data_IF_990453005468
#
_entry.id   IF_990453005468
#
_cell.length_a   1.000
_cell.length_b   1.000
_cell.length_c   1.000
_cell.angle_alpha   90.00
_cell.angle_beta   90.00
_cell.angle_gamma   90.00
#
_symmetry.space_group_name_H-M   'P 1'
#
loop_
_entity.id
_entity.type
_entity.pdbx_description
1 polymer ?
#
# COMPACT_ATOMS: atom_id res chain seq x y z
N UNK A 1 -19.69 -14.93 -7.59
CA UNK A 1 -19.04 -14.06 -8.27
C UNK A 1 -18.97 -13.59 -9.77
N UNK A 2 -19.36 -12.28 -9.70
CA UNK A 2 -19.88 -12.05 -11.66
C UNK A 2 -18.29 -12.09 -12.31
N UNK A 3 -18.26 -12.09 -13.39
CA UNK A 3 -17.01 -11.89 -13.92
C UNK A 3 -15.99 -10.59 -13.97
N UNK A 4 -17.16 -9.61 -13.63
CA UNK A 4 -16.78 -7.94 -13.48
C UNK A 4 -15.97 -7.97 -12.17
N UNK A 5 -16.96 -8.67 -11.25
CA UNK A 5 -16.04 -8.54 -9.74
C UNK A 5 -14.65 -9.31 -10.26
N UNK A 6 -14.53 -9.96 -10.50
CA UNK A 6 -13.46 -10.90 -10.95
C UNK A 6 -12.33 -9.87 -11.46
N UNK A 7 -12.96 -9.67 -12.63
CA UNK A 7 -11.90 -8.52 -13.27
C UNK A 7 -11.19 -7.47 -12.68
N UNK A 8 -12.16 -6.92 -11.87
CA UNK A 8 -11.65 -5.72 -11.05
C UNK A 8 -11.15 -6.12 -9.96
N UNK A 9 -10.59 -7.24 -9.18
CA UNK A 9 -10.09 -7.72 -8.21
C UNK A 9 -8.67 -8.17 -8.54
N UNK A 10 -8.88 -8.70 -9.93
CA UNK A 10 -7.44 -9.12 -10.85
C UNK A 10 -7.04 -7.70 -10.89
N UNK A 11 -7.60 -7.25 -11.58
CA UNK A 11 -7.07 -5.58 -11.86
C UNK A 11 -6.11 -4.89 -10.71
N UNK A 12 -7.26 -4.70 -9.45
CA UNK A 12 -6.49 -4.08 -8.44
C UNK A 12 -5.47 -4.76 -7.48
N UNK A 13 -5.13 -5.78 -7.50
CA UNK A 13 -4.46 -6.82 -6.94
C UNK A 13 -3.14 -6.71 -8.06
N UNK A 14 -3.38 -6.73 -9.18
CA UNK A 14 -2.09 -6.93 -9.97
C UNK A 14 -1.52 -5.06 -9.55
N UNK A 15 -2.46 -4.41 -9.91
CA UNK A 15 -1.90 -2.71 -9.69
C UNK A 15 -1.29 -2.00 -8.90
N UNK A 16 -1.96 -2.83 -7.44
CA UNK A 16 -1.31 -2.22 -6.29
C UNK A 16 -0.31 -3.13 -5.26
N UNK A 17 -0.15 -4.52 -5.99
CA UNK A 17 0.88 -5.26 -5.18
C UNK A 17 2.19 -5.92 -5.72
N UNK A 18 1.77 -6.35 -7.33
CA UNK A 18 2.47 -6.95 -8.01
C UNK A 18 3.50 -6.15 -9.31
N UNK A 19 2.28 -4.91 -9.75
CA UNK A 19 3.30 -4.29 -10.58
C UNK A 19 3.77 -3.29 -10.18
N UNK A 20 5.24 -3.28 -10.71
CA UNK A 20 6.41 -2.90 -10.74
C UNK A 20 5.91 -1.36 -11.62
N UNK A 21 6.39 -0.10 -11.17
CA UNK A 21 6.55 0.84 -12.05
C UNK A 21 6.56 0.68 -13.48
N UNK A 22 7.75 -0.17 -13.74
CA UNK A 22 8.38 -0.24 -15.34
C UNK A 22 7.23 -1.00 -16.19
N UNK A 23 6.26 -1.88 -15.16
CA UNK A 23 5.26 -2.64 -15.82
C UNK A 23 4.34 -1.75 -15.80
N UNK A 24 3.93 -1.14 -15.37
CA UNK A 24 2.70 0.06 -15.49
C UNK A 24 3.27 0.77 -16.79
N UNK A 25 4.41 1.03 -16.55
CA UNK A 25 4.75 2.04 -17.82
C UNK A 25 4.66 1.05 -18.96
N UNK A 26 5.15 0.15 -19.26
CA UNK A 26 4.78 -1.03 -20.27
C UNK A 26 3.51 -0.95 -20.62
N UNK A 27 2.66 -1.11 -19.97
CA UNK A 27 1.53 -1.16 -20.11
C UNK A 27 0.93 -0.09 -20.36
N UNK A 28 0.83 0.85 -19.62
CA UNK A 28 0.68 2.57 -20.25
C UNK A 28 0.94 2.70 -22.22
N UNK A 29 2.28 1.83 -22.23
CA UNK A 29 2.75 2.00 -23.60
C UNK A 29 2.32 1.12 -25.04
N UNK A 30 1.68 -0.40 -24.23
CA UNK A 30 1.20 -1.99 -25.29
C UNK A 30 -0.43 -1.48 -24.59
N UNK A 31 -1.09 -1.20 -24.09
CA UNK A 31 -2.30 -1.94 -23.67
C UNK A 31 -3.44 -0.41 -23.08
N UNK A 32 -2.48 0.45 -23.67
CA UNK A 32 -2.81 1.76 -23.04
C UNK A 32 -4.67 1.97 -23.01
N UNK A 33 -5.58 1.87 -24.14
CA UNK A 33 -7.03 1.98 -23.66
C UNK A 33 -7.33 0.83 -22.67
N UNK A 34 -7.12 -0.14 -23.00
CA UNK A 34 -7.38 -1.46 -21.37
C UNK A 34 -7.16 -0.90 -20.29
N UNK A 35 -5.46 -0.01 -19.57
CA UNK A 35 -5.53 0.72 -18.73
C UNK A 35 -6.15 1.45 -18.37
N UNK A 36 -6.49 2.49 -19.24
CA UNK A 36 -6.87 3.91 -19.24
C UNK A 36 -8.42 3.39 -18.61
N UNK A 37 -9.24 2.66 -19.49
CA UNK A 37 -10.49 2.27 -19.26
C UNK A 37 -10.79 1.32 -17.52
N UNK A 38 -9.81 0.73 -17.17
CA UNK A 38 -9.77 0.21 -16.30
C UNK A 38 -9.40 1.09 -15.04
N UNK A 39 -8.52 1.89 -15.48
CA UNK A 39 -8.34 3.06 -14.33
C UNK A 39 -9.54 3.82 -14.10
N UNK A 40 -10.42 4.39 -14.88
CA UNK A 40 -11.43 4.90 -15.02
C UNK A 40 -12.95 4.41 -13.86
N UNK A 41 -12.81 3.32 -14.62
CA UNK A 41 -13.85 2.16 -14.46
C UNK A 41 -13.75 1.90 -12.57
N UNK A 42 -12.31 1.42 -12.23
CA UNK A 42 -12.34 1.30 -11.09
C UNK A 42 -11.48 2.45 -10.30
N UNK A 43 -11.59 3.69 -10.62
CA UNK A 43 -10.78 4.67 -10.12
C UNK A 43 -10.79 5.09 -8.50
N UNK A 44 -11.82 4.10 -7.89
CA UNK A 44 -12.62 4.74 -6.32
C UNK A 44 -11.71 3.77 -5.41
N UNK A 45 -11.76 2.22 -5.99
CA UNK A 45 -10.77 1.25 -5.67
C UNK A 45 -9.59 1.64 -5.57
N UNK A 46 -8.52 2.40 -6.67
CA UNK A 46 -7.16 2.66 -6.71
C UNK A 46 -7.18 4.01 -6.20
N UNK A 47 -8.13 4.90 -5.88
CA UNK A 47 -7.96 5.94 -5.13
C UNK A 47 -7.30 5.43 -3.44
N UNK A 48 -8.79 4.55 -3.21
CA UNK A 48 -8.42 3.73 -1.74
C UNK A 48 -7.21 3.41 -1.08
N UNK A 49 -7.06 2.09 -2.27
CA UNK A 49 -5.25 1.81 -2.20
C UNK A 49 -4.40 2.74 -2.09
N UNK A 50 -4.42 3.54 -3.13
CA UNK A 50 -3.31 5.12 -3.17
C UNK A 50 -3.24 5.71 -1.88
N UNK A 51 -4.47 5.75 -1.23
CA UNK A 51 -4.35 6.69 0.36
C UNK A 51 -3.61 5.54 1.02
N UNK A 52 -4.18 4.35 1.16
CA UNK A 52 -3.63 3.24 2.14
C UNK A 52 -1.93 3.07 1.91
N UNK A 53 -1.37 3.05 0.38
CA UNK A 53 -0.23 2.94 0.44
C UNK A 53 0.52 4.37 1.31
N UNK A 54 -0.05 5.66 0.67
CA UNK A 54 0.87 6.65 1.33
C UNK A 54 0.75 6.83 2.87
N UNK A 55 -0.36 6.64 3.47
CA UNK A 55 -0.27 6.40 4.81
C UNK A 55 0.53 5.41 5.06
N UNK A 56 0.74 4.29 4.92
CA UNK A 56 1.96 3.22 5.61
C UNK A 56 3.04 4.24 5.00
N UNK A 57 3.67 4.67 4.14
CA UNK A 57 4.42 4.82 3.78
C UNK A 57 5.26 6.21 4.88
N UNK A 58 4.28 6.98 5.42
CA UNK A 58 4.73 7.98 5.77
C UNK A 58 4.54 7.45 7.24
N UNK A 59 3.91 6.14 7.75
CA UNK A 59 4.15 5.80 9.02
C UNK A 59 5.32 5.23 9.05
N UNK A 60 5.84 4.57 7.91
CA UNK A 60 7.05 3.84 8.27
C UNK A 60 8.28 4.52 8.30
N UNK A 61 8.32 5.57 7.08
CA UNK A 61 9.28 7.00 7.45
C UNK A 61 9.60 7.36 8.56
N UNK A 62 7.85 7.72 9.39
CA UNK A 62 8.09 8.49 10.65
C UNK A 62 8.65 7.62 11.97
N UNK A 63 8.35 6.19 11.62
CA UNK A 63 9.32 4.96 12.49
C UNK A 63 10.54 4.88 12.66
N UNK A 64 11.01 5.43 11.48
CA UNK A 64 12.42 5.75 10.62
C UNK A 64 13.32 6.71 11.36
N UNK A 65 12.18 8.14 11.74
CA UNK A 65 13.17 9.29 12.28
C UNK A 65 13.03 9.26 13.93
N UNK A 66 11.88 8.31 14.44
CA UNK A 66 11.64 8.46 16.15
C UNK A 66 12.15 6.88 16.53
N UNK A 67 13.42 6.86 16.77
CA UNK A 67 14.17 5.85 18.10
C UNK A 67 13.37 6.75 19.24
N UNK A 68 12.06 6.36 19.40
CA UNK A 68 11.32 6.81 20.83
C UNK A 68 12.25 5.81 21.64
N UNK A 69 13.74 6.62 22.37
CA UNK A 69 14.21 6.42 23.35
C UNK A 69 12.95 5.97 24.68
N UNK A 70 12.79 4.71 24.77
CA UNK A 70 12.28 4.23 26.31
C UNK A 70 13.10 4.49 26.82
N UNK A 71 13.45 5.21 28.03
CA UNK A 71 14.08 5.59 28.79
C UNK A 71 13.85 4.02 29.54
N UNK A 72 14.66 3.51 29.58
CA UNK A 72 14.51 1.76 30.46
C UNK A 72 15.01 1.88 32.04
N UNK A 73 15.12 2.72 32.01
CA UNK A 73 15.10 2.98 33.86
C UNK A 73 13.70 2.68 34.70
N UNK A 74 13.67 1.63 34.25
CA UNK A 74 12.45 0.66 35.46
C UNK A 74 13.39 0.32 36.66
N UNK A 75 13.70 1.20 37.83
CA UNK A 75 14.06 0.43 38.71
C UNK A 75 13.10 -0.25 39.53
N UNK A 76 13.50 -1.62 39.25
CA UNK A 76 12.76 -2.44 39.83
C UNK A 76 13.65 -2.83 41.10
N UNK A 77 12.80 -1.65 42.05
CA UNK A 77 13.41 -2.37 43.89
C UNK A 77 12.75 -3.83 44.08
N UNK A 78 13.50 -4.80 43.94
CA UNK A 78 12.88 -6.02 44.36
C UNK A 78 14.22 -5.97 46.14
N UNK A 79 12.62 -5.55 46.62
CA UNK A 79 12.81 -5.65 48.09
C UNK A 79 13.35 -7.14 48.68
N UNK A 80 14.48 -7.27 48.92
CA UNK A 80 15.43 -8.86 49.78
C UNK A 80 14.71 -8.90 51.23
N UNK A 81 14.15 -10.26 51.25
CA UNK A 81 14.01 -10.94 52.45
C UNK A 81 14.30 -12.05 52.61
#
# INVERSE_FOLDING_TARGET
MTQKEIEKQNFILWYSLYATEKEIEIARTRNREILDRLLKEYAQEVDKVNRTRHLYERIVQSKGKKTQGFDATLKINCFSR
#
